data_IF_887220342767
#
_entry.id   IF_887220342767
#
_cell.length_a   1.000
_cell.length_b   1.000
_cell.length_c   1.000
_cell.angle_alpha   90.00
_cell.angle_beta   90.00
_cell.angle_gamma   90.00
#
_symmetry.space_group_name_H-M   'P 1'
#
loop_
_entity.id
_entity.type
_entity.pdbx_description
1 polymer ?
#
# COMPACT_ATOMS: atom_id res chain seq x y z
N UNK A 1 -58.39 2.15 -0.79
CA UNK A 1 -56.72 2.34 -0.86
C UNK A 1 -55.90 0.85 -0.29
N UNK A 2 -55.24 -0.35 -1.10
CA UNK A 2 -54.65 -1.39 -0.06
C UNK A 2 -53.10 -0.64 0.89
N UNK A 3 -53.31 -0.67 2.04
CA UNK A 3 -52.03 -0.18 2.51
C UNK A 3 -51.06 -1.02 2.31
N UNK A 4 -50.58 -1.18 1.44
CA UNK A 4 -49.05 -1.57 1.23
C UNK A 4 -48.23 -0.78 1.65
N UNK A 5 -47.92 -1.28 3.14
CA UNK A 5 -46.57 -1.30 4.03
C UNK A 5 -45.43 -0.72 3.18
N UNK A 6 -44.69 0.55 3.33
CA UNK A 6 -43.80 0.88 2.88
C UNK A 6 -42.62 -0.40 2.91
N UNK A 7 -42.14 -0.37 1.98
CA UNK A 7 -40.72 -1.55 1.61
C UNK A 7 -39.81 -0.85 1.26
N UNK A 8 -38.91 -0.05 2.70
CA UNK A 8 -37.40 0.40 3.03
C UNK A 8 -36.57 -0.24 1.84
N UNK A 9 -36.20 -1.64 1.87
CA UNK A 9 -35.29 -2.32 1.07
C UNK A 9 -35.45 -1.58 -0.71
N UNK A 10 -36.37 -0.84 -1.61
CA UNK A 10 -35.94 -0.29 -2.28
C UNK A 10 -35.15 0.57 -2.43
N UNK A 11 -34.43 1.08 -1.41
CA UNK A 11 -33.90 2.67 -1.21
C UNK A 11 -32.47 2.52 -0.56
N UNK A 12 -32.43 1.01 -0.18
CA UNK A 12 -30.99 0.54 0.30
C UNK A 12 -29.84 0.32 -0.38
N UNK A 13 -28.38 0.97 -0.13
CA UNK A 13 -27.42 0.92 -0.31
C UNK A 13 -27.26 -0.02 -0.76
N UNK A 14 -26.99 -0.72 0.15
CA UNK A 14 -26.34 -2.52 0.45
C UNK A 14 -27.80 -3.10 0.40
N UNK A 15 -28.06 -3.71 -0.45
CA UNK A 15 -29.36 -4.64 -0.53
C UNK A 15 -29.04 -5.46 -0.06
N UNK A 16 -27.87 -6.22 0.04
CA UNK A 16 -27.26 -7.28 0.60
C UNK A 16 -26.40 -6.83 1.53
N UNK A 17 -25.84 -7.69 2.76
CA UNK A 17 -24.68 -7.24 3.52
C UNK A 17 -23.78 -8.20 3.11
N UNK A 18 -22.52 -7.84 3.78
CA UNK A 18 -21.43 -8.65 3.63
C UNK A 18 -21.81 -10.29 4.42
N UNK A 19 -21.57 -11.50 3.99
CA UNK A 19 -21.66 -12.49 4.54
C UNK A 19 -20.77 -12.63 5.69
N UNK A 20 -20.96 -13.38 6.63
CA UNK A 20 -20.25 -13.65 7.66
C UNK A 20 -19.75 -15.10 7.80
N UNK A 21 -19.16 -15.84 6.92
CA UNK A 21 -19.21 -17.14 6.87
C UNK A 21 -18.53 -17.93 8.08
N UNK A 22 -17.55 -17.12 9.31
CA UNK A 22 -17.27 -17.74 9.88
C UNK A 22 -17.83 -17.61 11.33
N UNK A 23 -17.49 -17.55 11.94
CA UNK A 23 -17.29 -17.11 13.63
C UNK A 23 -17.37 -15.59 13.68
N UNK A 24 -18.00 -14.67 13.92
CA UNK A 24 -18.23 -13.17 13.90
C UNK A 24 -17.00 -12.61 14.69
N UNK A 25 -16.69 -11.79 14.56
CA UNK A 25 -15.62 -11.03 15.02
C UNK A 25 -15.52 -9.03 15.42
N UNK A 26 -15.01 -8.83 15.82
CA UNK A 26 -15.19 -6.94 15.99
C UNK A 26 -15.07 -6.56 14.23
N UNK A 27 -14.51 -7.20 13.83
CA UNK A 27 -14.19 -6.34 12.17
C UNK A 27 -15.08 -6.65 11.62
N UNK A 28 -15.55 -8.25 11.63
CA UNK A 28 -16.78 -8.37 10.76
C UNK A 28 -18.06 -8.01 11.10
N UNK A 29 -18.59 -8.03 12.41
CA UNK A 29 -19.33 -6.87 12.76
C UNK A 29 -19.22 -5.45 12.64
N UNK A 30 -18.20 -4.85 12.97
CA UNK A 30 -17.65 -3.13 12.33
C UNK A 30 -18.66 -2.81 11.08
N UNK A 31 -17.86 -3.94 10.45
CA UNK A 31 -18.38 -3.99 8.70
C UNK A 31 -19.69 -4.15 8.43
N UNK A 32 -20.18 -5.01 8.83
CA UNK A 32 -21.80 -5.18 8.69
C UNK A 32 -22.50 -3.90 9.56
N UNK A 33 -22.26 -3.91 10.84
CA UNK A 33 -23.10 -2.28 11.58
C UNK A 33 -23.35 -1.09 10.27
N UNK A 34 -21.70 -0.99 10.01
CA UNK A 34 -21.67 0.09 8.89
C UNK A 34 -22.41 0.06 7.57
N UNK A 35 -22.98 -1.35 7.27
CA UNK A 35 -23.26 -1.34 5.70
C UNK A 35 -24.85 -0.95 6.23
N UNK A 36 -25.13 -1.24 7.56
CA UNK A 36 -26.47 -1.08 7.83
C UNK A 36 -26.91 0.34 8.00
N UNK A 37 -25.87 1.10 8.88
CA UNK A 37 -25.60 2.56 8.73
C UNK A 37 -26.22 2.99 7.82
N UNK A 38 -25.29 3.10 6.79
CA UNK A 38 -25.30 3.47 5.24
C UNK A 38 -26.95 3.13 5.01
N UNK A 39 -27.70 2.15 5.02
CA UNK A 39 -29.10 1.65 4.34
C UNK A 39 -29.66 2.85 5.22
N UNK A 40 -29.91 2.26 6.73
CA UNK A 40 -30.93 3.63 7.74
C UNK A 40 -30.65 4.98 7.32
N UNK A 41 -29.40 5.60 6.99
CA UNK A 41 -29.15 6.95 6.98
C UNK A 41 -29.83 7.41 5.75
N UNK A 42 -29.80 6.25 3.94
CA UNK A 42 -30.65 6.60 3.02
C UNK A 42 -32.46 6.52 3.22
N UNK A 43 -32.60 5.98 4.08
CA UNK A 43 -34.37 6.07 4.32
C UNK A 43 -34.35 7.34 5.17
N UNK A 44 -34.89 8.26 4.30
CA UNK A 44 -35.49 9.85 4.84
C UNK A 44 -36.35 9.76 6.00
N UNK A 45 -35.32 10.99 6.92
CA UNK A 45 -36.96 11.44 7.59
C UNK A 45 -36.78 12.83 8.11
N UNK A 46 -37.93 13.18 8.40
CA UNK A 46 -37.64 14.93 8.69
C UNK A 46 -37.16 14.72 10.68
N UNK A 47 -37.39 13.67 11.20
CA UNK A 47 -36.89 13.69 12.90
C UNK A 47 -35.59 13.67 12.67
N UNK A 48 -35.08 14.10 14.14
CA UNK A 48 -33.76 14.61 14.47
C UNK A 48 -32.92 15.07 13.40
N UNK A 49 -33.33 16.43 13.20
CA UNK A 49 -32.80 17.78 12.05
C UNK A 49 -32.99 17.46 10.75
N UNK A 50 -33.56 16.27 11.03
CA UNK A 50 -33.54 15.92 9.22
C UNK A 50 -32.29 15.34 8.41
N UNK A 51 -31.30 15.34 8.74
CA UNK A 51 -30.19 15.16 8.06
C UNK A 51 -29.68 14.13 8.15
N UNK A 52 -30.01 12.38 8.82
CA UNK A 52 -29.62 11.41 9.29
C UNK A 52 -30.66 10.50 8.65
N UNK A 53 -31.74 10.62 8.49
CA UNK A 53 -32.30 9.62 7.80
C UNK A 53 -32.98 9.06 9.12
N UNK A 54 -32.99 7.38 8.84
CA UNK A 54 -32.96 6.21 10.13
C UNK A 54 -31.72 6.34 11.05
N UNK A 55 -30.73 6.86 10.83
CA UNK A 55 -29.45 6.17 11.26
C UNK A 55 -29.63 5.88 13.08
N UNK A 56 -30.77 6.71 13.31
CA UNK A 56 -31.66 6.89 15.31
C UNK A 56 -31.46 4.69 15.72
N UNK A 57 -32.07 3.83 14.44
CA UNK A 57 -32.16 2.49 14.25
C UNK A 57 -30.20 1.97 14.64
N UNK A 58 -29.68 2.68 14.44
CA UNK A 58 -28.30 2.02 14.73
C UNK A 58 -27.67 2.26 15.63
N UNK A 59 -28.36 3.22 17.05
CA UNK A 59 -28.06 3.19 18.00
C UNK A 59 -29.03 3.60 19.28
N UNK A 60 -28.40 3.33 20.79
CA UNK A 60 -29.40 3.37 21.74
C UNK A 60 -29.61 5.05 21.77
N UNK A 61 -31.25 5.15 21.96
CA UNK A 61 -31.31 6.51 21.96
C UNK A 61 -30.94 8.34 22.42
N UNK A 62 -30.56 7.49 24.10
CA UNK A 62 -29.45 8.74 24.56
C UNK A 62 -28.33 9.06 23.78
N UNK A 63 -27.95 7.64 23.22
CA UNK A 63 -26.39 7.87 22.57
C UNK A 63 -26.31 8.78 21.43
N UNK A 64 -27.81 8.26 20.33
CA UNK A 64 -28.17 9.15 19.46
C UNK A 64 -28.00 10.75 19.55
N UNK A 65 -29.39 10.97 20.69
CA UNK A 65 -29.46 12.34 21.11
C UNK A 65 -28.47 12.91 21.73
N UNK A 66 -26.91 12.34 21.88
CA UNK A 66 -25.76 13.27 22.63
C UNK A 66 -25.12 13.74 21.57
N UNK A 67 -25.98 13.49 20.35
CA UNK A 67 -25.05 14.50 19.26
C UNK A 67 -24.99 15.92 19.03
N UNK A 68 -23.99 16.66 19.08
CA UNK A 68 -23.96 17.85 18.99
C UNK A 68 -24.94 18.44 18.07
N UNK A 69 -25.39 18.24 16.82
CA UNK A 69 -26.50 18.60 16.35
C UNK A 69 -27.83 18.42 16.30
N UNK A 70 -27.85 17.75 17.07
CA UNK A 70 -29.30 16.92 17.47
C UNK A 70 -30.13 17.92 18.79
N UNK A 71 -28.66 18.99 19.96
CA UNK A 71 -29.03 19.09 20.80
C UNK A 71 -30.53 20.28 21.00
N UNK A 72 -30.72 20.70 20.09
CA UNK A 72 -32.14 21.89 19.45
C UNK A 72 -32.61 20.97 19.62
N UNK A 73 -33.12 19.66 18.95
CA UNK A 73 -34.05 18.64 17.61
C UNK A 73 -34.16 17.51 18.14
N UNK A 74 -33.44 17.23 19.42
CA UNK A 74 -33.72 15.81 19.74
C UNK A 74 -34.63 15.08 18.98
N UNK A 75 -34.04 13.67 18.07
CA UNK A 75 -34.72 12.41 18.11
C UNK A 75 -35.82 12.27 19.24
N UNK A 76 -37.26 11.57 18.59
CA UNK A 76 -38.18 11.17 19.32
C UNK A 76 -38.61 10.15 18.27
N UNK A 77 -38.27 9.11 18.68
CA UNK A 77 -39.27 7.88 18.22
C UNK A 77 -40.40 7.92 17.58
N UNK A 78 -41.07 7.65 16.75
CA UNK A 78 -42.70 7.70 16.20
C UNK A 78 -43.16 6.79 16.70
N UNK A 79 -44.49 7.07 17.43
CA UNK A 79 -45.18 6.53 18.02
C UNK A 79 -46.73 6.47 17.63
N UNK A 80 -47.19 4.28 17.33
CA UNK A 80 -48.36 4.69 16.69
C UNK A 80 -49.69 5.45 16.78
N UNK A 81 -50.24 6.69 16.44
CA UNK A 81 -51.69 7.42 16.53
C UNK A 81 -52.31 6.82 16.64
N UNK A 82 -52.91 5.77 17.03
CA UNK A 82 -54.33 4.84 17.37
C UNK A 82 -54.48 4.48 15.94
N UNK A 83 -55.45 3.29 15.67
CA UNK A 83 -56.48 2.74 14.71
C UNK A 83 -56.88 4.17 13.87
N UNK A 84 -57.31 5.71 14.25
CA UNK A 84 -58.16 6.48 14.05
C UNK A 84 -57.63 7.85 14.40
N UNK A 85 -58.24 9.10 13.87
CA UNK A 85 -57.44 9.88 14.32
C UNK A 85 -58.74 10.90 15.27
N UNK A 86 -57.84 10.94 16.56
CA UNK A 86 -58.57 11.50 18.09
C UNK A 86 -59.32 12.49 17.07
N UNK A 87 -60.72 13.09 16.82
CA UNK A 87 -61.72 14.13 17.13
C UNK A 87 -62.24 14.93 18.27
N UNK A 88 -62.21 16.05 18.16
CA UNK A 88 -62.76 16.57 19.42
C UNK A 88 -63.87 16.93 19.18
N UNK A 89 -64.94 16.96 20.23
CA UNK A 89 -66.33 16.70 19.81
C UNK A 89 -66.67 18.34 19.90
N UNK A 90 -67.53 18.73 18.33
CA UNK A 90 -67.63 20.13 18.52
C UNK A 90 -66.55 20.37 17.09
N UNK A 91 -65.49 19.97 16.80
CA UNK A 91 -64.29 20.29 16.11
C UNK A 91 -65.26 20.69 14.54
N UNK A 92 -65.06 21.92 14.24
CA UNK A 92 -64.85 22.76 12.92
C UNK A 92 -64.59 21.90 11.29
N UNK A 93 -64.53 21.78 10.70
CA UNK A 93 -64.19 21.03 9.61
C UNK A 93 -62.82 21.33 9.37
N UNK A 94 -62.13 22.46 9.52
CA UNK A 94 -60.50 22.42 9.27
C UNK A 94 -59.69 21.88 10.49
N UNK A 95 -60.58 21.96 11.43
CA UNK A 95 -59.98 21.31 12.64
C UNK A 95 -59.71 19.82 12.27
N UNK A 96 -60.56 19.11 12.15
CA UNK A 96 -60.89 17.30 11.39
C UNK A 96 -60.07 17.24 10.28
N UNK A 97 -60.07 18.03 9.26
CA UNK A 97 -59.06 17.90 8.08
C UNK A 97 -57.80 17.73 8.37
N UNK A 98 -57.10 19.06 9.87
CA UNK A 98 -55.59 19.24 10.66
C UNK A 98 -55.92 17.83 11.16
N UNK A 99 -56.83 17.15 11.80
CA UNK A 99 -56.23 16.11 13.14
C UNK A 99 -56.30 14.25 12.09
N UNK A 100 -57.03 14.80 10.50
CA UNK A 100 -56.91 13.67 9.92
C UNK A 100 -55.32 13.53 9.19
N UNK A 101 -54.79 15.01 8.90
CA UNK A 101 -53.82 15.07 8.08
C UNK A 101 -52.20 14.71 9.43
N UNK A 102 -52.33 14.81 10.47
CA UNK A 102 -51.42 14.56 11.68
C UNK A 102 -51.60 13.43 11.65
N UNK A 103 -52.51 12.45 11.88
CA UNK A 103 -52.72 10.83 11.96
C UNK A 103 -52.37 10.34 10.49
N UNK A 104 -52.46 11.09 9.70
CA UNK A 104 -51.82 10.04 8.55
C UNK A 104 -50.67 10.32 8.39
N UNK A 105 -49.79 12.17 9.11
CA UNK A 105 -48.25 11.88 8.59
C UNK A 105 -47.64 10.96 10.17
N UNK A 106 -48.79 11.16 10.91
CA UNK A 106 -47.76 9.94 12.28
C UNK A 106 -48.11 8.97 12.09
N UNK A 107 -48.44 8.22 11.24
CA UNK A 107 -49.00 6.95 11.08
C UNK A 107 -47.91 6.37 9.72
N UNK A 108 -47.77 7.48 8.95
CA UNK A 108 -46.59 6.92 8.02
C UNK A 108 -45.07 7.16 8.26
N UNK A 109 -44.73 8.03 9.10
CA UNK A 109 -43.94 8.05 10.00
C UNK A 109 -43.72 6.92 10.97
N UNK A 110 -44.04 6.33 11.40
CA UNK A 110 -44.08 5.20 12.41
C UNK A 110 -44.09 3.73 11.25
N UNK A 111 -44.97 3.75 10.03
CA UNK A 111 -44.82 2.95 9.47
C UNK A 111 -42.90 3.13 8.83
N UNK A 112 -42.91 3.39 8.76
CA UNK A 112 -41.88 3.83 7.67
C UNK A 112 -40.45 3.32 8.29
N UNK A 113 -40.55 3.74 10.07
CA UNK A 113 -39.70 3.66 11.10
C UNK A 113 -39.57 1.83 11.43
N UNK A 114 -40.75 1.18 11.73
CA UNK A 114 -41.17 -0.05 12.01
C UNK A 114 -40.44 -1.34 10.40
N UNK A 115 -40.85 -0.34 9.48
CA UNK A 115 -40.30 -1.32 8.52
C UNK A 115 -38.69 -1.44 8.42
N UNK A 116 -38.19 -0.01 8.10
CA UNK A 116 -36.69 0.36 7.93
C UNK A 116 -35.92 -0.35 9.12
N UNK A 117 -36.49 -0.41 10.63
CA UNK A 117 -35.73 -1.45 11.59
C UNK A 117 -36.23 -2.96 10.86
N UNK A 118 -37.02 -3.59 10.67
CA UNK A 118 -37.58 -4.81 10.51
C UNK A 118 -36.54 -5.25 9.00
N UNK A 119 -36.66 -4.14 8.61
CA UNK A 119 -35.93 -4.69 7.50
C UNK A 119 -34.04 -4.48 7.54
N UNK A 120 -33.52 -3.57 8.38
CA UNK A 120 -32.30 -3.94 8.90
C UNK A 120 -31.98 -5.28 9.78
N UNK A 121 -32.54 -5.75 10.35
CA UNK A 121 -32.75 -6.88 11.44
C UNK A 121 -33.11 -7.95 9.90
N UNK A 122 -33.22 -8.14 9.29
CA UNK A 122 -33.91 -9.52 8.68
C UNK A 122 -32.84 -9.51 7.30
N UNK A 123 -32.01 -8.60 7.32
CA UNK A 123 -30.51 -8.49 6.37
C UNK A 123 -29.62 -8.86 7.38
N UNK A 124 -29.54 -8.38 8.53
CA UNK A 124 -28.52 -8.79 9.47
C UNK A 124 -28.35 -10.54 9.63
N UNK A 125 -29.76 -10.70 10.00
CA UNK A 125 -29.88 -12.36 10.17
C UNK A 125 -29.90 -13.01 9.33
N UNK A 126 -29.68 -12.70 7.92
CA UNK A 126 -29.63 -13.65 6.56
C UNK A 126 -27.77 -13.24 6.49
N UNK A 127 -27.22 -12.57 7.27
CA UNK A 127 -25.86 -12.05 6.66
C UNK A 127 -25.01 -13.31 7.53
N UNK A 128 -25.47 -13.47 8.87
CA UNK A 128 -25.00 -14.24 9.71
C UNK A 128 -25.66 -15.77 10.54
N UNK A 129 -25.25 -16.19 10.32
CA UNK A 129 -25.45 -18.12 10.56
C UNK A 129 -26.35 -18.37 11.96
N UNK A 130 -27.38 -18.75 12.35
CA UNK A 130 -28.26 -18.67 13.14
C UNK A 130 -27.60 -18.55 13.97
N UNK A 131 -26.79 -19.85 14.46
CA UNK A 131 -26.04 -20.79 15.63
C UNK A 131 -25.79 -19.24 16.72
N UNK A 132 -25.04 -18.01 15.82
CA UNK A 132 -24.52 -16.82 16.57
C UNK A 132 -25.93 -16.43 17.33
N UNK A 133 -26.77 -16.29 16.93
CA UNK A 133 -28.14 -15.51 17.58
C UNK A 133 -29.37 -16.23 17.77
N UNK A 134 -28.67 -17.53 17.63
CA UNK A 134 -30.25 -18.47 18.28
C UNK A 134 -30.52 -18.46 19.67
N UNK A 135 -29.77 -17.81 20.67
CA UNK A 135 -30.26 -18.25 21.95
C UNK A 135 -31.28 -16.72 22.19
N UNK A 136 -31.74 -15.92 21.09
CA UNK A 136 -32.44 -14.70 21.24
C UNK A 136 -33.31 -15.13 20.59
N UNK A 137 -33.63 -16.55 19.91
CA UNK A 137 -35.04 -16.95 19.53
C UNK A 137 -36.53 -17.14 20.69
N UNK A 138 -37.35 -16.43 20.81
CA UNK A 138 -38.23 -17.26 21.59
C UNK A 138 -39.06 -18.62 20.93
N UNK A 139 -39.11 -19.37 21.95
CA UNK A 139 -39.49 -21.04 21.54
C UNK A 139 -40.67 -20.61 20.88
N UNK A 140 -41.79 -20.34 21.34
CA UNK A 140 -43.16 -20.07 20.80
C UNK A 140 -43.18 -18.86 19.73
N UNK A 141 -42.76 -17.84 19.53
CA UNK A 141 -42.65 -16.81 18.73
C UNK A 141 -41.49 -16.61 17.95
N UNK A 142 -40.47 -17.11 17.56
CA UNK A 142 -39.24 -16.81 17.34
C UNK A 142 -38.49 -15.55 17.38
N UNK A 143 -38.38 -14.74 16.42
CA UNK A 143 -37.79 -13.85 15.95
C UNK A 143 -38.60 -12.24 16.19
N UNK A 144 -40.18 -12.92 15.88
CA UNK A 144 -41.06 -12.06 15.86
C UNK A 144 -41.14 -10.27 17.05
N UNK A 145 -40.39 -10.14 18.19
CA UNK A 145 -40.24 -9.19 18.95
C UNK A 145 -38.78 -8.91 18.93
N UNK A 146 -37.70 -9.59 18.43
CA UNK A 146 -36.23 -9.02 18.28
C UNK A 146 -36.19 -7.96 17.70
N UNK A 147 -35.61 -6.84 18.04
CA UNK A 147 -35.52 -5.65 17.62
C UNK A 147 -33.89 -5.78 16.92
N UNK A 148 -33.71 -5.04 16.02
CA UNK A 148 -32.37 -5.04 15.43
C UNK A 148 -31.07 -4.22 16.22
N UNK A 149 -31.50 -3.85 17.48
CA UNK A 149 -30.29 -3.11 18.91
C UNK A 149 -30.16 -4.25 19.60
N UNK A 150 -31.10 -5.32 19.92
CA UNK A 150 -30.88 -6.29 20.76
C UNK A 150 -30.00 -7.54 20.38
N UNK A 151 -30.44 -7.11 18.72
CA UNK A 151 -29.66 -9.06 17.71
C UNK A 151 -27.68 -7.51 17.89
N UNK A 152 -27.16 -6.61 17.57
CA UNK A 152 -26.64 -5.95 17.25
C UNK A 152 -25.99 -6.02 18.69
N UNK A 153 -26.12 -5.63 19.70
CA UNK A 153 -25.54 -5.62 21.24
C UNK A 153 -25.18 -7.03 21.39
N UNK A 154 -26.03 -8.09 21.08
CA UNK A 154 -25.80 -9.52 21.26
C UNK A 154 -24.77 -10.24 20.71
N UNK A 155 -24.50 -9.41 19.18
CA UNK A 155 -23.46 -10.21 19.02
C UNK A 155 -22.15 -9.66 18.94
N UNK A 156 -21.85 -7.75 19.48
CA UNK A 156 -20.86 -7.38 20.28
C UNK A 156 -20.48 -7.97 21.41
N UNK A 157 -21.15 -8.05 22.10
CA UNK A 157 -21.10 -8.37 23.86
C UNK A 157 -20.51 -10.16 23.52
N UNK A 158 -21.10 -10.91 22.77
CA UNK A 158 -20.70 -12.29 22.41
C UNK A 158 -19.60 -12.47 21.55
N UNK A 159 -19.40 -11.76 20.64
CA UNK A 159 -18.45 -12.32 19.33
C UNK A 159 -17.22 -10.70 18.96
N UNK A 160 -18.28 -9.37 19.56
CA UNK A 160 -17.34 -7.91 19.23
C UNK A 160 -16.06 -7.57 19.99
N UNK A 161 -15.87 -8.32 21.07
CA UNK A 161 -15.02 -8.13 22.25
C UNK A 161 -13.67 -8.21 22.16
N UNK A 162 -12.86 -6.81 22.03
CA UNK A 162 -11.40 -7.19 21.24
C UNK A 162 -10.44 -8.28 21.91
N UNK A 163 -9.95 -9.11 21.87
CA UNK A 163 -9.13 -10.17 22.39
C UNK A 163 -7.93 -9.78 21.99
N UNK A 164 -6.85 -10.37 22.86
CA UNK A 164 -5.17 -10.20 22.48
C UNK A 164 -4.80 -10.63 21.27
N UNK A 165 -5.54 -11.62 20.89
CA UNK A 165 -4.84 -12.02 19.49
C UNK A 165 -5.65 -11.03 18.53
N UNK A 166 -6.56 -10.58 18.83
CA UNK A 166 -7.21 -9.30 17.79
C UNK A 166 -6.23 -7.94 17.77
N UNK A 167 -5.48 -7.56 19.25
CA UNK A 167 -4.78 -6.59 19.53
C UNK A 167 -3.44 -7.26 18.44
N UNK A 168 -2.63 -8.37 18.89
CA UNK A 168 -1.33 -9.25 17.65
C UNK A 168 -1.63 -8.66 16.82
N UNK A 169 -2.33 -9.09 16.03
CA UNK A 169 -2.78 -9.23 14.69
C UNK A 169 -2.83 -7.83 13.96
N UNK A 170 -3.36 -6.56 14.91
CA UNK A 170 -3.36 -5.11 14.70
C UNK A 170 -2.08 -5.08 14.54
N UNK A 171 -1.13 -5.15 15.45
CA UNK A 171 0.06 -4.78 15.99
C UNK A 171 0.96 -5.10 14.43
N UNK A 172 0.72 -6.71 14.16
CA UNK A 172 1.05 -7.37 13.00
C UNK A 172 1.11 -6.18 11.45
N UNK A 173 -0.38 -6.34 11.35
CA UNK A 173 -0.97 -5.36 10.27
C UNK A 173 -0.28 -4.18 10.36
N UNK A 174 -0.31 -3.36 10.95
CA UNK A 174 0.46 -2.16 11.58
C UNK A 174 2.01 -2.20 10.64
N UNK A 175 2.85 -3.37 11.07
CA UNK A 175 4.40 -3.27 10.65
C UNK A 175 4.56 -3.98 9.42
N UNK A 176 3.76 -4.05 8.80
CA UNK A 176 3.20 -4.78 7.64
C UNK A 176 4.20 -4.22 6.87
N UNK A 177 5.19 -4.55 5.75
CA UNK A 177 6.23 -3.90 4.80
C UNK A 177 5.35 -3.29 3.84
N UNK A 178 5.55 -1.59 3.46
CA UNK A 178 5.12 -0.82 2.74
C UNK A 178 5.92 -1.59 1.41
N UNK A 179 5.44 -1.27 0.10
CA UNK A 179 6.13 -1.45 -1.30
C UNK A 179 6.38 -0.32 -2.04
N UNK A 180 7.03 -0.11 -1.87
CA UNK A 180 7.30 1.23 -3.51
C UNK A 180 6.73 1.33 -4.56
N UNK A 181 5.53 0.39 -5.21
CA UNK A 181 4.84 0.46 -6.33
C UNK A 181 3.22 1.26 -5.76
N UNK A 182 3.17 0.78 -4.65
CA UNK A 182 1.68 1.40 -4.47
C UNK A 182 2.01 2.36 -3.20
N UNK A 183 0.81 3.88 -3.59
CA UNK A 183 0.98 4.88 -3.10
C UNK A 183 1.20 4.73 -1.29
N UNK A 184 1.98 5.71 -0.91
CA UNK A 184 2.67 6.05 0.07
C UNK A 184 1.29 6.25 0.95
N UNK A 185 0.27 6.88 1.06
CA UNK A 185 -1.12 6.57 1.69
C UNK A 185 -1.55 5.25 2.10
N UNK A 186 -0.90 4.21 1.49
CA UNK A 186 -1.23 3.01 1.72
C UNK A 186 -0.31 2.53 3.27
N UNK A 187 0.89 2.90 3.46
CA UNK A 187 0.93 2.90 4.71
C UNK A 187 0.72 3.70 5.58
N UNK A 188 0.48 4.87 5.57
CA UNK A 188 -0.48 5.91 6.24
C UNK A 188 -1.49 5.46 6.82
N UNK A 189 -2.64 5.13 5.89
CA UNK A 189 -3.79 4.64 6.17
C UNK A 189 -3.81 3.21 7.01
N UNK A 190 -2.75 2.28 6.82
CA UNK A 190 -2.56 0.88 7.69
C UNK A 190 -2.41 1.22 9.04
N UNK A 191 -1.30 2.35 9.18
CA UNK A 191 -1.21 2.93 10.47
C UNK A 191 -2.27 4.30 11.44
N UNK A 192 -2.71 4.32 10.48
CA UNK A 192 -4.10 5.31 11.09
C UNK A 192 -5.29 4.29 11.42
N UNK A 193 -5.73 2.99 11.05
CA UNK A 193 -6.75 1.91 10.64
C UNK A 193 -5.78 1.27 12.34
N UNK A 194 -4.69 1.20 12.16
CA UNK A 194 -4.20 0.21 13.79
C UNK A 194 -4.71 1.66 14.59
N UNK A 195 -4.24 2.83 14.68
CA UNK A 195 -4.82 3.54 15.45
C UNK A 195 -5.99 3.81 16.43
N UNK A 196 -6.83 3.26 15.42
CA UNK A 196 -8.62 3.50 15.44
C UNK A 196 -8.87 2.27 15.97
N UNK A 197 -7.90 1.10 15.72
CA UNK A 197 -8.81 -0.30 15.66
C UNK A 197 -8.51 -0.34 17.70
N UNK A 198 -7.47 0.33 18.13
CA UNK A 198 -7.06 0.21 19.52
C UNK A 198 -7.30 1.01 20.75
N UNK A 199 -7.85 1.95 20.25
CA UNK A 199 -8.41 2.90 20.81
C UNK A 199 -9.47 2.93 21.42
N UNK A 200 -9.27 3.10 22.95
CA UNK A 200 -10.13 3.32 24.24
C UNK A 200 -9.87 1.52 24.69
N UNK A 201 -9.02 0.43 23.90
CA UNK A 201 -8.38 -0.47 24.10
C UNK A 201 -7.03 -0.31 24.87
N UNK A 202 -6.14 -1.11 23.84
CA UNK A 202 -4.53 -0.87 24.23
C UNK A 202 -4.01 0.46 23.32
N UNK A 203 -3.87 1.43 23.36
CA UNK A 203 -3.67 2.37 22.72
C UNK A 203 -2.63 2.57 22.01
N UNK A 204 -2.49 2.75 20.67
CA UNK A 204 -1.57 2.94 20.24
C UNK A 204 -0.96 4.19 19.53
N UNK A 205 0.21 4.90 20.72
CA UNK A 205 0.72 6.35 20.41
C UNK A 205 1.47 6.57 19.66
N UNK A 206 0.90 7.90 19.33
CA UNK A 206 1.82 8.66 17.86
C UNK A 206 3.37 8.18 17.91
N UNK A 207 3.79 8.11 19.01
CA UNK A 207 5.76 7.66 19.45
C UNK A 207 5.67 5.84 18.66
N UNK A 208 4.62 5.01 19.43
CA UNK A 208 4.59 3.85 18.35
C UNK A 208 4.31 3.53 16.88
N UNK A 209 3.29 4.57 16.32
CA UNK A 209 3.25 4.86 15.02
C UNK A 209 4.25 5.61 14.17
N UNK A 210 4.99 6.54 14.57
CA UNK A 210 6.15 6.86 14.11
C UNK A 210 7.38 6.20 13.95
N UNK A 211 7.50 5.14 15.12
CA UNK A 211 8.26 4.18 14.66
C UNK A 211 7.66 3.44 13.79
N UNK A 212 6.89 2.67 13.96
CA UNK A 212 6.45 1.75 12.81
C UNK A 212 6.21 2.19 11.69
N UNK A 213 6.20 3.17 11.23
CA UNK A 213 6.37 3.77 9.84
C UNK A 213 7.74 4.58 9.94
N UNK A 214 8.57 4.73 10.67
CA UNK A 214 10.01 5.12 10.21
C UNK A 214 10.93 3.84 9.92
N UNK A 215 10.37 2.68 10.68
CA UNK A 215 11.05 1.51 9.96
C UNK A 215 10.66 0.70 9.00
N UNK A 216 9.58 1.06 8.72
CA UNK A 216 9.20 0.65 7.36
C UNK A 216 9.59 1.04 6.00
N UNK A 217 9.65 2.68 6.14
CA UNK A 217 10.56 3.34 5.23
C UNK A 217 11.99 3.31 5.25
N UNK A 218 12.91 2.89 6.05
CA UNK A 218 13.91 2.41 6.42
C UNK A 218 14.18 1.15 5.68
N UNK A 219 13.38 0.35 5.98
CA UNK A 219 13.56 -1.15 5.00
C UNK A 219 12.93 -0.72 3.61
N UNK A 220 12.37 -0.09 3.04
CA UNK A 220 12.09 0.35 2.11
C UNK A 220 13.24 0.56 0.79
N UNK A 221 14.19 1.06 1.61
CA UNK A 221 15.58 2.02 0.84
C UNK A 221 15.47 3.03 0.21
N UNK A 222 14.21 3.51 -0.02
CA UNK A 222 14.24 4.61 -1.17
C UNK A 222 14.24 6.13 -0.47
N UNK A 223 14.23 6.18 0.37
CA UNK A 223 13.80 7.32 1.03
C UNK A 223 15.12 7.87 2.48
N UNK A 224 16.58 7.57 2.14
CA UNK A 224 17.81 7.48 2.75
C UNK A 224 17.64 9.21 3.06
N UNK A 225 17.78 10.23 2.23
CA UNK A 225 17.91 11.33 2.45
C UNK A 225 17.19 11.90 3.37
N UNK A 226 15.60 11.43 2.67
CA UNK A 226 14.16 11.90 4.09
C UNK A 226 14.16 11.65 5.57
N UNK A 227 14.80 10.37 5.68
CA UNK A 227 15.07 9.80 6.75
C UNK A 227 15.86 10.63 7.78
N UNK A 228 16.94 11.16 6.94
CA UNK A 228 18.25 11.62 8.01
C UNK A 228 17.40 12.85 7.98
N UNK A 229 16.39 13.92 7.25
CA UNK A 229 16.18 14.92 7.34
C UNK A 229 15.30 15.25 8.16
N UNK A 230 14.32 14.09 8.32
CA UNK A 230 13.30 13.84 9.44
C UNK A 230 13.86 14.01 10.59
N UNK A 231 15.08 12.89 10.84
CA UNK A 231 15.61 12.83 12.16
C UNK A 231 16.22 14.17 12.80
N UNK A 232 16.74 15.52 12.08
CA UNK A 232 17.47 16.04 11.97
C UNK A 232 16.04 16.92 12.76
N UNK A 233 14.86 17.29 12.49
CA UNK A 233 13.47 17.80 13.36
C UNK A 233 13.95 18.37 14.69
N UNK A 234 13.13 19.56 15.06
CA UNK A 234 13.42 19.60 16.56
C UNK A 234 12.22 18.38 17.03
N UNK A 235 12.22 17.85 18.66
CA UNK A 235 11.42 16.40 18.27
C UNK A 235 10.31 17.42 18.85
N UNK A 236 9.61 18.30 19.05
CA UNK A 236 7.91 18.52 19.00
C UNK A 236 7.63 19.00 17.64
N UNK A 237 8.37 18.70 16.68
CA UNK A 237 7.83 18.09 15.17
C UNK A 237 7.83 17.04 14.97
N UNK A 238 8.26 16.04 15.97
CA UNK A 238 7.81 14.71 15.81
C UNK A 238 6.59 14.15 16.13
N UNK A 239 5.48 14.28 15.13
CA UNK A 239 4.13 13.68 15.42
C UNK A 239 3.79 13.29 14.28
N UNK A 240 2.68 12.51 14.51
CA UNK A 240 2.61 10.96 13.34
C UNK A 240 1.63 11.93 12.21
N UNK A 241 0.97 13.03 12.78
CA UNK A 241 0.71 13.88 11.15
C UNK A 241 1.63 14.80 10.63
N UNK A 242 2.67 15.63 10.97
CA UNK A 242 3.62 15.56 10.60
C UNK A 242 4.36 15.15 9.53
N UNK A 243 4.59 13.65 10.47
CA UNK A 243 5.75 12.29 9.32
C UNK A 243 4.89 12.16 8.09
N UNK A 244 3.17 12.10 8.45
CA UNK A 244 2.75 12.11 7.36
C UNK A 244 2.50 12.90 6.16
N UNK A 245 2.91 14.22 6.76
CA UNK A 245 2.64 15.47 5.55
C UNK A 245 4.22 15.22 4.92
N UNK A 246 5.33 15.37 5.73
CA UNK A 246 6.72 15.59 5.22
C UNK A 246 7.05 14.06 4.28
N UNK A 247 6.83 13.21 4.79
CA UNK A 247 7.28 11.91 3.52
C UNK A 247 6.24 11.69 2.66
N UNK A 248 5.16 12.11 2.48
CA UNK A 248 4.33 12.53 1.47
C UNK A 248 5.24 13.56 0.52
N UNK A 249 5.07 14.71 1.00
CA UNK A 249 6.24 15.60 -0.28
C UNK A 249 7.46 14.43 -0.76
N UNK A 250 7.99 13.69 0.24
CA UNK A 250 9.36 12.90 0.12
C UNK A 250 9.32 12.42 -1.22
N UNK A 251 8.29 11.69 -0.85
CA UNK A 251 7.54 10.60 -2.13
C UNK A 251 7.53 11.15 -3.07
N UNK A 252 6.91 12.18 -3.08
CA UNK A 252 6.72 13.27 -4.49
C UNK A 252 7.85 13.48 -5.15
N UNK A 253 8.73 14.19 -4.00
CA UNK A 253 10.23 14.51 -4.91
C UNK A 253 10.57 12.79 -5.38
N UNK A 254 10.92 12.15 -4.53
CA UNK A 254 11.52 10.81 -5.06
C UNK A 254 11.03 10.53 -6.79
N UNK A 255 9.38 10.24 -6.37
CA UNK A 255 8.98 10.08 -7.98
C UNK A 255 9.02 11.13 -9.14
N UNK A 256 9.63 12.17 -8.87
CA UNK A 256 9.86 13.22 -9.64
C UNK A 256 11.07 13.25 -10.16
N UNK A 257 12.22 12.64 -8.97
CA UNK A 257 13.41 12.29 -9.14
C UNK A 257 13.43 10.86 -10.57
N UNK A 258 12.42 10.22 -10.11
CA UNK A 258 12.33 8.78 -11.09
C UNK A 258 12.32 9.13 -12.95
N UNK A 259 11.51 10.12 -12.59
CA UNK A 259 10.48 10.13 -13.99
C UNK A 259 11.66 11.01 -14.59
N UNK A 260 12.74 12.12 -14.21
CA UNK A 260 13.70 13.07 -15.05
C UNK A 260 14.59 11.73 -15.38
N UNK A 261 15.57 11.11 -14.38
CA UNK A 261 16.64 10.27 -14.38
C UNK A 261 15.75 9.34 -15.89
N UNK A 262 14.52 8.88 -16.13
CA UNK A 262 13.71 8.41 -17.53
C UNK A 262 13.97 8.60 -18.24
N UNK A 263 13.53 10.16 -18.30
CA UNK A 263 13.43 11.31 -19.90
C UNK A 263 14.94 11.25 -20.22
N UNK A 264 16.15 11.45 -19.48
CA UNK A 264 17.40 11.76 -19.40
C UNK A 264 17.88 10.48 -20.19
N UNK A 265 17.47 8.92 -19.89
CA UNK A 265 18.06 7.90 -20.79
C UNK A 265 17.30 7.94 -21.83
N UNK A 266 16.24 8.31 -22.18
CA UNK A 266 15.29 8.69 -23.62
C UNK A 266 15.89 9.41 -24.52
N UNK A 267 17.11 10.62 -24.16
CA UNK A 267 17.48 11.85 -24.68
C UNK A 267 18.99 10.97 -24.99
N UNK A 268 19.36 10.69 -24.33
CA UNK A 268 20.66 9.85 -24.48
C UNK A 268 20.95 8.89 -25.76
N UNK A 269 19.71 7.83 -25.86
CA UNK A 269 19.24 7.27 -26.53
C UNK A 269 19.29 7.85 -28.16
N UNK A 270 18.65 8.86 -28.27
CA UNK A 270 18.10 9.67 -29.11
C UNK A 270 19.85 10.22 -29.92
N UNK A 271 20.34 10.54 -28.71
CA UNK A 271 21.99 11.56 -29.37
C UNK A 271 22.80 10.42 -29.83
N UNK A 272 22.97 9.09 -29.22
CA UNK A 272 23.86 7.73 -30.10
C UNK A 272 22.95 7.02 -31.30
N UNK A 273 21.75 7.42 -31.48
CA UNK A 273 21.38 7.17 -32.80
C UNK A 273 21.71 8.33 -33.69
N UNK A 274 21.47 9.68 -33.48
CA UNK A 274 22.04 10.58 -34.40
C UNK A 274 23.30 10.72 -34.69
N UNK A 275 24.15 10.46 -33.98
CA UNK A 275 25.70 9.82 -34.20
C UNK A 275 25.92 8.85 -35.00
N UNK A 276 25.29 8.27 -35.32
CA UNK A 276 25.17 6.90 -36.25
C UNK A 276 24.91 7.34 -37.99
N UNK A 277 24.68 8.39 -38.17
CA UNK A 277 24.38 8.30 -39.73
C UNK A 277 25.50 9.25 -40.24
N UNK A 278 26.80 9.03 -39.84
CA UNK A 278 27.98 9.26 -40.90
C UNK A 278 27.48 8.66 -42.27
N UNK A 279 26.98 8.75 -43.48
CA UNK A 279 26.76 8.39 -44.30
C UNK A 279 28.34 8.18 -45.43
N UNK A 280 29.32 8.18 -44.52
CA UNK A 280 30.46 8.03 -45.20
C UNK A 280 31.17 6.39 -44.86
N UNK A 281 32.58 5.86 -45.75
CA UNK A 281 32.96 5.00 -45.09
C UNK A 281 33.01 4.19 -44.24
N UNK A 282 32.49 3.29 -43.27
CA UNK A 282 32.22 2.51 -42.24
C UNK A 282 33.42 2.73 -41.59
N UNK A 283 34.66 2.35 -42.37
CA UNK A 283 36.30 2.30 -42.07
C UNK A 283 36.86 3.61 -41.94
N UNK A 284 36.14 4.90 -42.15
CA UNK A 284 36.74 5.79 -41.70
C UNK A 284 36.16 7.05 -40.42
N UNK A 285 36.30 7.49 -39.70
CA UNK A 285 36.14 8.45 -39.04
C UNK A 285 36.94 9.98 -39.20
N UNK A 286 35.91 10.87 -39.26
CA UNK A 286 36.37 11.97 -39.43
C UNK A 286 36.63 12.73 -38.18
N UNK A 287 37.32 13.51 -37.39
CA UNK A 287 37.76 13.95 -36.25
C UNK A 287 37.09 15.39 -36.37
N UNK A 288 36.94 16.26 -34.99
CA UNK A 288 36.71 17.56 -34.94
C UNK A 288 37.38 18.61 -35.41
N UNK A 289 38.44 18.21 -35.98
CA UNK A 289 39.27 18.83 -36.16
C UNK A 289 39.49 19.00 -37.94
N UNK A 290 38.79 18.12 -38.66
CA UNK A 290 38.55 18.16 -39.63
C UNK A 290 38.88 16.91 -40.36
N UNK A 291 40.47 16.11 -39.36
CA UNK A 291 41.32 15.18 -39.61
C UNK A 291 40.34 14.10 -40.15
N UNK A 292 41.21 12.80 -40.41
CA UNK A 292 40.38 11.22 -40.47
C UNK A 292 41.38 10.56 -40.61
N UNK A 293 40.42 9.19 -39.80
CA UNK A 293 41.65 8.21 -39.53
C UNK A 293 40.51 6.75 -40.21
N UNK A 294 41.61 5.80 -40.15
CA UNK A 294 41.23 4.40 -41.00
C UNK A 294 40.85 3.20 -39.77
N UNK A 295 40.02 2.81 -39.88
CA UNK A 295 40.32 1.39 -38.67
C UNK A 295 40.74 0.23 -39.28
N UNK A 296 41.69 -0.73 -38.80
CA UNK A 296 42.02 -2.21 -39.06
C UNK A 296 42.13 -2.55 -38.04
N UNK A 297 41.35 -3.98 -37.91
CA UNK A 297 41.42 -5.08 -36.96
C UNK A 297 42.85 -5.38 -36.23
N UNK A 298 43.57 -5.64 -36.97
CA UNK A 298 45.16 -5.74 -36.36
C UNK A 298 46.18 -4.68 -36.53
N UNK A 299 45.82 -3.48 -36.45
CA UNK A 299 46.52 -2.30 -36.53
C UNK A 299 45.80 -1.21 -35.72
N UNK A 300 44.81 -1.40 -36.02
CA UNK A 300 43.48 -0.29 -34.92
C UNK A 300 43.47 1.03 -35.62
N UNK A 301 42.95 2.43 -35.16
CA UNK A 301 43.17 3.45 -35.83
C UNK A 301 44.67 3.64 -36.44
N UNK A 302 44.53 4.02 -37.46
CA UNK A 302 45.21 4.82 -38.21
C UNK A 302 45.28 5.68 -39.41
N UNK A 303 46.11 6.62 -39.77
CA UNK A 303 46.29 7.92 -40.20
C UNK A 303 45.89 7.89 -42.06
N UNK A 304 46.32 6.46 -42.52
CA UNK A 304 46.20 6.17 -44.01
C UNK A 304 44.97 5.51 -44.31
N UNK A 305 44.39 6.79 -44.80
CA UNK A 305 43.20 6.19 -44.95
C UNK A 305 42.72 4.96 -46.31
N UNK A 306 43.67 4.75 -46.95
CA UNK A 306 43.31 3.77 -47.72
C UNK A 306 43.52 2.13 -46.90
N UNK A 307 44.23 2.17 -46.02
CA UNK A 307 44.68 0.73 -44.93
C UNK A 307 43.37 0.95 -43.77
N UNK A 308 42.65 -0.07 -44.24
CA UNK A 308 41.19 -0.68 -43.58
C UNK A 308 41.42 -1.84 -43.15
N UNK A 309 40.51 -2.62 -41.69
CA UNK A 309 40.30 -4.39 -41.91
C UNK A 309 40.32 -5.22 -43.78
N UNK A 310 39.66 -4.33 -44.57
CA UNK A 310 39.43 -4.83 -45.89
C UNK A 310 40.78 -4.89 -46.62
N UNK A 311 41.58 -4.31 -46.27
CA UNK A 311 42.48 -3.76 -46.97
C UNK A 311 43.92 -4.40 -46.69
N UNK A 312 43.96 -4.37 -45.66
CA UNK A 312 45.02 -4.93 -44.68
C UNK A 312 45.82 -6.02 -45.54
N UNK A 313 47.26 -5.79 -45.64
CA UNK A 313 47.91 -6.69 -45.79
C UNK A 313 48.76 -7.65 -44.91
N UNK A 314 48.93 -6.74 -43.34
CA UNK A 314 49.78 -7.87 -43.10
C UNK A 314 48.59 -7.43 -41.59
N UNK A 315 48.18 -9.05 -41.05
CA UNK A 315 46.88 -9.68 -40.55
C UNK A 315 47.73 -10.35 -39.33
N UNK A 316 46.63 -10.05 -38.24
CA UNK A 316 47.15 -10.74 -37.05
C UNK A 316 46.50 -12.30 -37.46
N UNK A 317 46.75 -13.42 -36.74
CA UNK A 317 45.80 -14.94 -37.07
C UNK A 317 44.65 -14.87 -37.24
N UNK A 318 43.77 -14.04 -36.16
CA UNK A 318 42.67 -13.41 -35.51
C UNK A 318 41.63 -12.50 -36.53
N UNK A 319 42.54 -12.15 -37.36
CA UNK A 319 42.13 -10.78 -38.53
C UNK A 319 40.91 -11.02 -39.35
N UNK A 320 39.82 -10.19 -38.72
CA UNK A 320 38.42 -9.96 -39.42
C UNK A 320 38.55 -8.96 -39.80
N UNK A 321 38.17 -9.21 -41.43
CA UNK A 321 37.92 -8.00 -42.72
C UNK A 321 36.55 -7.19 -42.56
N UNK A 322 35.43 -7.63 -41.96
CA UNK A 322 34.37 -7.01 -41.50
C UNK A 322 34.39 -6.06 -40.49
N UNK A 323 35.62 -5.89 -39.31
CA UNK A 323 35.88 -5.39 -38.33
C UNK A 323 35.85 -3.96 -39.07
N UNK A 324 35.48 -2.91 -38.39
CA UNK A 324 35.05 -1.18 -38.73
C UNK A 324 35.16 -0.42 -37.46
N UNK A 325 35.17 0.69 -36.99
CA UNK A 325 35.73 1.41 -35.58
C UNK A 325 34.23 1.63 -34.78
N UNK A 326 33.44 1.24 -35.55
CA UNK A 326 32.05 1.27 -34.93
C UNK A 326 31.45 -0.45 -34.42
N UNK A 327 32.26 -1.59 -35.06
CA UNK A 327 32.44 -2.69 -34.53
C UNK A 327 33.45 -3.17 -34.58
N UNK A 328 34.27 -2.87 -33.55
CA UNK A 328 36.20 -3.89 -33.57
C UNK A 328 35.80 -4.82 -33.56
N UNK A 329 35.15 -5.66 -33.31
CA UNK A 329 34.77 -7.54 -33.44
C UNK A 329 36.07 -8.05 -32.96
N UNK A 330 36.57 -7.25 -31.81
CA UNK A 330 37.72 -8.00 -30.94
C UNK A 330 39.23 -7.90 -31.12
N UNK A 331 39.24 -6.83 -32.39
CA UNK A 331 40.50 -5.92 -32.98
C UNK A 331 41.58 -4.95 -31.86
N UNK A 332 42.32 -4.58 -32.62
CA UNK A 332 43.16 -3.72 -31.60
C UNK A 332 42.49 -2.66 -31.86
N UNK A 333 42.31 -1.89 -30.27
CA UNK A 333 41.52 -0.45 -29.62
C UNK A 333 42.61 0.29 -29.93
N UNK A 334 43.92 0.29 -30.27
CA UNK A 334 45.01 1.60 -30.39
C UNK A 334 44.93 2.42 -31.34
N UNK A 335 45.44 3.73 -30.69
CA UNK A 335 45.11 4.64 -31.93
C UNK A 335 46.99 5.12 -32.34
N UNK A 336 47.46 4.86 -34.04
CA UNK A 336 48.80 5.16 -33.91
C UNK A 336 48.59 6.86 -33.96
N UNK A 337 50.49 7.12 -33.39
CA UNK A 337 50.58 8.26 -33.49
C UNK A 337 50.75 8.71 -34.62
N UNK A 338 50.63 10.78 -35.15
CA UNK A 338 50.51 10.78 -36.54
C UNK A 338 52.04 10.53 -36.82
N UNK A 339 52.31 10.75 -38.37
CA UNK A 339 53.57 10.53 -38.98
C UNK A 339 54.09 12.27 -38.50
N UNK A 340 55.29 12.03 -37.98
CA UNK A 340 56.23 13.24 -38.08
C UNK A 340 55.89 14.28 -36.70
N UNK A 341 55.34 12.80 -36.11
CA UNK A 341 54.89 13.69 -34.32
C UNK A 341 56.17 13.04 -33.11
N UNK A 342 56.88 14.10 -33.09
CA UNK A 342 58.04 14.03 -31.62
C UNK A 342 57.23 13.37 -30.84
N UNK A 343 57.94 12.20 -29.55
CA UNK A 343 57.45 12.16 -28.63
C UNK A 343 57.78 13.08 -27.57
N UNK A 344 56.79 13.90 -26.91
CA UNK A 344 57.32 14.65 -25.55
C UNK A 344 58.26 13.89 -24.75
N UNK A 345 57.88 12.78 -24.20
CA UNK A 345 58.66 11.65 -23.21
C UNK A 345 59.16 10.48 -24.48
N UNK A 346 60.82 10.94 -24.19
CA UNK A 346 61.55 9.43 -24.96
C UNK A 346 61.46 8.83 -24.04
N UNK A 347 60.59 7.61 -23.94
CA UNK A 347 60.97 5.84 -23.18
C UNK A 347 62.55 5.52 -23.88
N UNK A 348 62.94 5.79 -22.56
CA UNK A 348 64.54 4.60 -22.44
C UNK A 348 64.42 3.06 -22.25
N UNK A 349 64.50 2.67 -23.37
CA UNK A 349 64.21 1.12 -22.49
C UNK A 349 65.25 0.50 -21.76
N UNK A 350 64.74 0.42 -20.64
CA UNK A 350 65.59 -1.23 -19.64
C UNK A 350 65.98 -1.83 -20.48
N UNK A 351 67.44 -1.75 -21.46
CA UNK A 351 67.62 -2.90 -22.23
C UNK A 351 68.75 -4.02 -21.37
N UNK A 352 68.76 -4.72 -20.53
CA UNK A 352 69.80 -5.91 -20.44
C UNK A 352 68.97 -6.95 -19.41
N UNK A 353 68.77 -8.16 -19.65
CA UNK A 353 68.68 -8.92 -19.11
C UNK A 353 67.68 -9.96 -19.93
N UNK A 354 67.71 -10.83 -20.72
CA UNK A 354 68.38 -11.72 -20.44
C UNK A 354 68.29 -12.28 -22.03
N UNK A 355 69.63 -12.26 -22.66
CA UNK A 355 69.92 -13.44 -24.08
C UNK A 355 71.42 -14.22 -23.78
N UNK A 356 71.23 -15.70 -22.99
CA UNK A 356 72.42 -16.27 -22.67
C UNK A 356 71.19 -17.63 -21.46
N UNK A 357 70.41 -18.63 -22.52
CA UNK A 357 70.95 -19.72 -23.20
C UNK A 357 71.05 -20.85 -22.10
N UNK A 358 70.47 -21.96 -23.27
CA UNK A 358 70.08 -23.16 -21.77
C UNK A 358 68.64 -23.66 -22.31
N UNK A 359 68.58 -24.52 -23.07
CA UNK A 359 67.45 -25.62 -22.86
C UNK A 359 67.39 -26.39 -21.77
N UNK A 360 66.30 -27.39 -21.37
CA UNK A 360 65.36 -28.24 -21.04
C UNK A 360 64.49 -28.50 -20.81
N UNK A 361 63.76 -29.48 -21.36
CA UNK A 361 62.36 -30.16 -20.97
C UNK A 361 62.27 -30.87 -19.74
N UNK A 362 61.32 -31.15 -18.93
CA UNK A 362 60.84 -31.97 -18.16
C UNK A 362 59.25 -31.48 -17.19
N UNK A 363 58.15 -31.61 -18.00
CA UNK A 363 57.54 -32.65 -18.25
C UNK A 363 56.61 -32.88 -16.12
N UNK A 364 54.87 -32.58 -16.60
CA UNK A 364 54.42 -33.41 -15.79
C UNK A 364 55.27 -34.33 -14.62
N UNK A 365 54.39 -33.93 -13.45
CA UNK A 365 53.64 -35.21 -12.42
C UNK A 365 52.25 -34.20 -11.36
N UNK A 366 51.48 -34.99 -11.73
CA UNK A 366 50.29 -34.68 -10.79
C UNK A 366 50.67 -35.77 -9.86
N UNK A 367 50.56 -35.37 -8.36
CA UNK A 367 49.93 -36.28 -7.31
C UNK A 367 49.46 -35.93 -6.20
N UNK A 368 48.23 -36.29 -5.83
CA UNK A 368 46.76 -35.62 -5.06
C UNK A 368 47.71 -36.88 -3.68
N UNK A 369 47.14 -36.42 -2.93
CA UNK A 369 47.07 -36.53 -1.68
C UNK A 369 45.88 -36.24 -0.43
N UNK A 370 44.62 -36.54 -0.64
CA UNK A 370 43.49 -36.06 0.38
C UNK A 370 43.98 -36.65 1.52
N UNK A 371 43.90 -36.07 2.67
CA UNK A 371 43.99 -36.77 4.43
C UNK A 371 42.72 -35.90 4.88
N UNK A 372 41.38 -35.68 4.86
CA UNK A 372 40.67 -35.83 6.06
C UNK A 372 41.13 -35.97 7.35
N UNK A 373 40.78 -34.90 8.41
CA UNK A 373 40.55 -35.57 9.47
C UNK A 373 39.61 -34.28 10.59
N UNK A 374 38.60 -34.69 11.28
CA UNK A 374 37.32 -34.32 11.62
C UNK A 374 38.21 -34.30 13.23
N UNK A 375 37.95 -32.92 14.09
CA UNK A 375 37.51 -32.65 15.57
C UNK A 375 36.35 -31.90 15.84
N UNK A 376 35.05 -32.92 16.29
CA UNK A 376 34.29 -32.22 16.86
C UNK A 376 34.48 -31.82 18.70
N UNK A 377 33.99 -31.25 19.41
CA UNK A 377 34.35 -31.17 20.74
C UNK A 377 33.51 -29.97 21.49
N UNK A 378 32.55 -30.73 21.67
CA UNK A 378 31.27 -30.21 22.96
C UNK A 378 31.74 -29.94 23.98
N UNK A 379 31.08 -28.85 24.46
CA UNK A 379 31.47 -28.62 26.10
C UNK A 379 30.40 -28.33 26.73
N UNK A 380 29.44 -28.89 27.27
CA UNK A 380 28.48 -29.20 28.37
C UNK A 380 28.99 -28.62 29.50
N UNK A 381 28.39 -27.95 30.44
CA UNK A 381 27.92 -27.80 31.86
C UNK A 381 27.53 -25.86 32.68
N UNK A 382 26.84 -25.66 32.59
CA UNK A 382 25.59 -25.96 34.37
C UNK A 382 25.82 -25.51 34.96
N UNK A 383 24.53 -25.02 35.99
CA UNK A 383 23.74 -24.92 36.92
C UNK A 383 24.35 -23.50 38.17
N UNK A 384 23.78 -22.77 38.35
CA UNK A 384 23.50 -22.21 39.75
C UNK A 384 22.28 -20.77 39.89
N UNK A 385 21.51 -20.03 40.21
CA UNK A 385 20.51 -21.00 41.39
C UNK A 385 19.69 -19.04 42.17
N UNK A 386 18.45 -19.41 42.03
CA UNK A 386 17.38 -18.87 43.04
C UNK A 386 17.99 -17.30 43.63
N UNK A 387 16.99 -16.35 43.61
CA UNK A 387 17.04 -15.96 44.92
C UNK A 387 15.34 -15.26 44.97
N UNK A 388 14.16 -15.32 45.88
CA UNK A 388 13.24 -14.44 45.93
C UNK A 388 13.09 -13.93 46.84
N UNK A 389 12.77 -12.43 46.80
CA UNK A 389 12.47 -11.65 47.82
C UNK A 389 10.77 -10.69 47.57
N UNK A 390 9.83 -11.05 48.44
CA UNK A 390 8.65 -9.80 49.02
C UNK A 390 9.13 -8.70 48.76
N UNK A 391 7.86 -7.52 48.98
CA UNK A 391 6.99 -7.15 49.38
C UNK A 391 6.06 -6.82 49.13
#
# INVERSE_FOLDING_TARGET
MSIRSYDPTTDFIHPTLTTIKARPNRETLKKLIKENKDNARNIHSARGAGDEGHLRLCFPLATYNARAHLAGTPWIDPVHPGARPNIPGGATAAQIQQAVSEHSYDLQEFQIFQSTERALLKLTMKAIDEVYYKALEDPDEGYSMLHYMDLIQHLLESYGQLTNDDLDKNIDRMNEQWSVNVPIEKLFNQINDAQAFARGHDEITDRAALRAGLKNLENSGVFQVALKDWRAKPTAEHTWNNFQTFFKAANTERLRSVTTKQAGYHDQHQANAATSNNKGNPFIITLADGEAMSYCFSHGLQWDLTHNSNTCRNRHPEHNTKATLNNMLGGRCQIKRKPGEAAIVKYIPNNRQQRSGGSSNHSERATSQTRTDSTSTTAHSDVSSLTSTQT
#
